data_IF_179052063741
#
_entry.id   IF_179052063741
#
_cell.length_a   1.000
_cell.length_b   1.000
_cell.length_c   1.000
_cell.angle_alpha   90.00
_cell.angle_beta   90.00
_cell.angle_gamma   90.00
#
_symmetry.space_group_name_H-M   'P 1'
#
loop_
_entity.id
_entity.type
_entity.pdbx_description
1 polymer ?
#
# COMPACT_ATOMS: atom_id res chain seq x y z
N UNK A 1 -25.46 -5.85 -13.57
CA UNK A 1 -24.24 -4.66 -13.07
C UNK A 1 -24.30 -4.48 -11.60
N UNK A 2 -23.42 -5.87 -10.86
CA UNK A 2 -23.40 -5.48 -9.22
C UNK A 2 -22.54 -5.06 -8.79
N UNK A 3 -23.11 -3.83 -8.25
CA UNK A 3 -22.59 -3.05 -7.52
C UNK A 3 -21.51 -4.24 -6.32
N UNK A 4 -20.38 -3.79 -6.49
CA UNK A 4 -19.39 -4.67 -5.33
C UNK A 4 -19.70 -3.59 -4.24
N UNK A 5 -19.69 -4.19 -3.12
CA UNK A 5 -20.04 -3.29 -2.13
C UNK A 5 -19.12 -2.42 -1.49
N UNK A 6 -19.73 -1.31 -0.80
CA UNK A 6 -19.35 0.37 -0.37
C UNK A 6 -18.27 -0.23 0.56
N UNK A 7 -16.86 -1.23 0.19
CA UNK A 7 -15.85 -1.21 1.58
C UNK A 7 -15.25 0.01 1.78
N UNK A 8 -14.34 0.39 2.29
CA UNK A 8 -13.50 1.53 2.79
C UNK A 8 -12.46 1.42 1.76
N UNK A 9 -12.73 2.11 0.41
CA UNK A 9 -11.38 2.40 -0.84
C UNK A 9 -10.55 3.25 0.10
N UNK A 10 -10.59 4.10 1.03
CA UNK A 10 -9.82 4.87 1.94
C UNK A 10 -9.23 4.39 3.34
N UNK A 11 -7.84 4.44 3.26
CA UNK A 11 -7.44 3.95 4.52
C UNK A 11 -6.10 4.71 4.77
N UNK A 12 -5.69 4.94 6.18
CA UNK A 12 -4.04 5.69 6.27
C UNK A 12 -2.48 4.52 5.74
N UNK A 13 -1.61 5.55 5.19
CA UNK A 13 -0.52 4.90 5.09
C UNK A 13 0.22 4.57 5.94
N UNK A 14 0.95 3.13 7.03
CA UNK A 14 1.47 2.93 7.63
C UNK A 14 2.87 3.50 7.81
N UNK A 15 3.29 4.16 6.86
CA UNK A 15 4.42 4.52 6.55
C UNK A 15 4.69 6.28 6.84
N UNK A 16 4.29 6.86 5.98
CA UNK A 16 3.58 7.81 5.96
C UNK A 16 2.65 8.62 6.46
N UNK A 17 1.70 8.10 7.04
CA UNK A 17 0.28 8.68 7.37
C UNK A 17 -0.41 9.14 6.07
N UNK A 18 0.11 9.52 5.17
CA UNK A 18 -0.72 10.06 3.56
C UNK A 18 -2.32 8.88 3.70
N UNK A 19 -3.34 9.45 2.80
CA UNK A 19 -4.63 8.51 2.58
C UNK A 19 -4.17 7.98 1.26
N UNK A 20 -4.08 6.63 1.49
CA UNK A 20 -4.23 5.56 0.56
C UNK A 20 -5.33 5.16 -0.32
N UNK A 21 -5.86 4.94 -1.43
CA UNK A 21 -6.43 4.37 -1.73
C UNK A 21 -6.51 2.78 -2.20
N UNK A 22 -7.73 1.91 -2.75
CA UNK A 22 -8.34 1.02 -3.18
C UNK A 22 -8.75 1.00 -4.35
N UNK A 23 -7.59 0.89 -5.65
CA UNK A 23 -7.95 0.60 -6.90
C UNK A 23 -8.63 -0.18 -7.12
N UNK A 24 -8.96 -0.23 -8.38
CA UNK A 24 -10.53 -1.18 -9.13
C UNK A 24 -9.36 -3.00 -9.24
N UNK A 25 -8.06 -2.51 -9.38
CA UNK A 25 -7.09 -4.06 -9.09
C UNK A 25 -7.10 -4.33 -7.95
N UNK A 26 -8.00 -3.96 -7.05
CA UNK A 26 -7.26 -4.24 -5.56
C UNK A 26 -6.05 -3.75 -4.86
N UNK A 27 -5.28 -2.80 -5.91
CA UNK A 27 -3.69 -2.43 -5.22
C UNK A 27 -3.80 -1.37 -4.39
N UNK A 28 -2.86 -1.00 -3.60
CA UNK A 28 -3.22 0.05 -2.70
C UNK A 28 -2.17 1.42 -2.94
N UNK A 29 -2.85 2.49 -3.46
CA UNK A 29 -2.08 3.60 -3.68
C UNK A 29 -2.41 4.95 -3.26
N UNK A 30 -1.11 5.72 -3.06
CA UNK A 30 -1.37 6.99 -2.54
C UNK A 30 -2.25 7.91 -3.18
N UNK A 31 -2.87 8.39 -2.46
CA UNK A 31 -4.27 9.83 -3.03
C UNK A 31 -3.52 10.92 -3.75
N UNK A 32 -2.19 10.77 -3.61
CA UNK A 32 -1.17 12.19 -4.08
C UNK A 32 -0.48 11.46 -4.49
N UNK A 33 0.63 12.76 -5.10
CA UNK A 33 1.43 12.29 -6.29
C UNK A 33 2.73 11.66 -6.15
N UNK A 34 3.14 11.49 -4.98
CA UNK A 34 4.52 10.93 -4.17
C UNK A 34 4.59 9.55 -4.63
N UNK A 35 5.83 9.12 -5.18
CA UNK A 35 6.01 7.94 -6.09
C UNK A 35 6.47 6.96 -4.67
N UNK A 36 6.85 7.76 -3.51
CA UNK A 36 7.34 7.13 -1.93
C UNK A 36 7.48 7.61 -1.16
N UNK A 37 6.56 6.62 -0.24
CA UNK A 37 6.49 6.58 1.67
C UNK A 37 7.83 7.51 2.14
N UNK A 38 8.20 8.42 2.45
CA UNK A 38 8.82 9.42 3.52
C UNK A 38 8.57 9.02 4.89
N UNK A 39 9.62 8.95 5.80
CA UNK A 39 9.19 9.11 7.55
C UNK A 39 9.61 10.49 7.56
N UNK A 40 9.22 10.69 9.13
CA UNK A 40 9.48 12.18 9.65
C UNK A 40 10.94 12.53 9.07
N UNK A 41 12.24 12.27 9.25
CA UNK A 41 13.26 12.38 9.14
C UNK A 41 13.61 12.93 7.52
N UNK A 42 12.73 12.20 6.58
CA UNK A 42 12.88 12.28 4.91
C UNK A 42 13.27 10.94 4.57
N UNK A 43 13.92 10.05 5.60
CA UNK A 43 14.46 8.92 5.37
C UNK A 43 13.25 8.24 4.10
N UNK A 44 13.87 7.25 3.40
CA UNK A 44 13.01 6.58 2.55
C UNK A 44 12.08 5.11 3.42
N UNK A 45 10.98 5.30 3.89
CA UNK A 45 10.27 4.30 4.84
C UNK A 45 9.68 3.14 3.95
N UNK A 46 9.16 3.51 2.52
CA UNK A 46 8.77 1.66 1.75
C UNK A 46 8.51 2.82 0.45
N UNK A 47 8.47 2.16 -0.41
CA UNK A 47 7.91 2.56 -2.30
C UNK A 47 6.75 1.93 -2.62
N UNK A 48 6.26 1.15 -1.80
CA UNK A 48 4.86 1.09 -1.88
C UNK A 48 4.03 1.36 -0.78
N UNK A 49 2.59 1.80 -1.36
CA UNK A 49 1.35 2.36 -0.83
C UNK A 49 1.05 1.09 0.07
N UNK A 50 0.82 1.03 1.40
CA UNK A 50 0.17 0.19 2.64
C UNK A 50 -0.69 0.78 3.58
N UNK A 51 -2.26 0.06 3.40
CA UNK A 51 -3.17 0.59 4.13
C UNK A 51 -2.67 0.22 5.60
N UNK A 52 -3.13 0.89 6.75
CA UNK A 52 -2.99 0.62 8.20
C UNK A 52 -3.68 -0.29 8.51
N UNK A 53 -3.02 -1.42 9.54
CA UNK A 53 -3.57 -2.76 9.37
C UNK A 53 -3.69 -3.85 8.61
N UNK A 54 -3.12 -3.68 7.21
CA UNK A 54 -2.98 -4.73 6.42
C UNK A 54 -1.54 -5.56 7.29
N UNK A 55 -2.48 -6.99 7.16
CA UNK A 55 -1.45 -7.92 7.37
C UNK A 55 -0.07 -7.69 6.05
N UNK A 56 0.81 -7.23 6.37
CA UNK A 56 1.54 -6.83 4.93
C UNK A 56 1.83 -8.08 3.79
N UNK A 57 1.90 -7.61 2.83
CA UNK A 57 1.55 -8.31 1.91
C UNK A 57 2.81 -9.62 2.04
N UNK A 58 2.41 -11.29 1.59
CA UNK A 58 3.40 -12.05 2.02
C UNK A 58 4.83 -11.23 0.28
N UNK A 59 5.57 -11.39 0.94
CA UNK A 59 6.82 -10.82 0.44
C UNK A 59 6.84 -12.42 -1.41
N UNK A 60 5.86 -12.66 -2.04
CA UNK A 60 6.26 -13.14 -2.98
C UNK A 60 7.15 -13.25 -4.09
N UNK A 61 8.24 -13.36 -4.13
CA UNK A 61 9.90 -13.24 -4.71
C UNK A 61 10.49 -13.52 -3.94
N UNK A 62 11.19 -14.13 -2.57
CA UNK A 62 12.14 -14.50 -2.03
C UNK A 62 11.79 -16.17 -1.85
N UNK A 63 12.36 -16.73 -3.06
CA UNK A 63 12.73 -17.91 -3.15
C UNK A 63 13.46 -18.10 -4.68
N UNK A 64 14.62 -17.36 -4.85
CA UNK A 64 15.38 -17.63 -5.80
C UNK A 64 16.61 -18.93 -5.09
N UNK A 65 16.71 -20.01 -4.92
CA UNK A 65 18.10 -20.65 -4.65
C UNK A 65 17.73 -21.71 -3.88
N UNK A 66 17.77 -22.80 -4.02
CA UNK A 66 18.87 -24.08 -3.72
C UNK A 66 18.08 -25.36 -4.15
N UNK A 67 18.24 -25.85 -5.17
CA UNK A 67 19.03 -27.44 -5.42
C UNK A 67 19.85 -27.52 -6.96
#
# INVERSE_FOLDING_TARGET
MTVTACWPRVSRCRWCAHPVLRDNDDAWIHAHLAYVCRDRSGGLAATTAEPEGSPGRPAWGAAGGRR
#
